data_IF_949737744940
#
_entry.id   IF_949737744940
#
_cell.length_a   1.000
_cell.length_b   1.000
_cell.length_c   1.000
_cell.angle_alpha   90.00
_cell.angle_beta   90.00
_cell.angle_gamma   90.00
#
_symmetry.space_group_name_H-M   'P 1'
#
loop_
_entity.id
_entity.type
_entity.pdbx_description
1 polymer ?
#
# COMPACT_ATOMS: atom_id res chain seq x y z
N UNK A 1 -12.39 -7.15 -14.47
CA UNK A 1 -11.17 -7.43 -13.37
C UNK A 1 -9.87 -7.63 -13.80
N UNK A 2 -9.27 -6.62 -13.43
CA UNK A 2 -7.78 -6.42 -13.61
C UNK A 2 -6.53 -7.12 -12.90
N UNK A 3 -5.57 -7.75 -12.97
CA UNK A 3 -4.46 -8.02 -12.43
C UNK A 3 -3.38 -7.36 -12.52
N UNK A 4 -2.58 -6.66 -11.58
CA UNK A 4 -1.55 -5.53 -12.16
C UNK A 4 -0.52 -6.11 -10.60
N UNK A 5 0.53 -6.06 -11.28
CA UNK A 5 2.04 -6.55 -10.39
C UNK A 5 2.32 -5.20 -10.12
N UNK A 6 3.00 -5.36 -8.61
CA UNK A 6 4.06 -4.07 -8.51
C UNK A 6 4.65 -4.33 -7.76
N UNK A 7 6.07 -4.13 -8.33
CA UNK A 7 7.28 -4.17 -7.76
C UNK A 7 7.80 -3.22 -6.49
N UNK A 8 7.99 -3.71 -5.52
CA UNK A 8 8.00 -2.78 -4.01
C UNK A 8 9.89 -2.43 -4.34
N UNK A 9 10.67 -2.12 -5.02
CA UNK A 9 12.22 -2.44 -4.93
C UNK A 9 12.51 -1.22 -3.77
N UNK A 10 12.92 -1.20 -2.88
CA UNK A 10 13.79 -0.52 -1.88
C UNK A 10 13.00 -0.28 -0.64
N UNK A 11 11.69 -1.05 -0.42
CA UNK A 11 11.15 -0.99 1.17
C UNK A 11 11.16 -2.78 1.33
N UNK A 12 11.24 -3.32 2.55
CA UNK A 12 10.68 -4.70 2.75
C UNK A 12 9.48 -4.71 3.03
N UNK A 13 8.61 -5.85 2.51
CA UNK A 13 7.06 -5.84 2.37
C UNK A 13 6.73 -6.09 4.06
N UNK A 14 7.65 -6.54 4.59
CA UNK A 14 7.78 -6.32 6.32
C UNK A 14 7.34 -4.94 6.56
N UNK A 15 8.20 -4.11 6.58
CA UNK A 15 8.30 -2.49 6.87
C UNK A 15 6.73 -2.14 5.93
N UNK A 16 6.86 -2.39 5.40
CA UNK A 16 4.98 -1.94 3.85
C UNK A 16 3.96 -2.70 4.99
N UNK A 17 3.95 -3.42 5.54
CA UNK A 17 2.98 -4.49 5.67
C UNK A 17 3.01 -4.11 7.62
N UNK A 18 3.48 -4.13 7.79
CA UNK A 18 3.97 -4.25 9.52
C UNK A 18 3.82 -5.52 10.03
N UNK A 19 4.71 -4.77 11.10
CA UNK A 19 4.85 -6.35 12.06
C UNK A 19 3.51 -7.19 12.13
N UNK A 20 3.41 -8.40 11.91
CA UNK A 20 2.20 -9.09 11.98
C UNK A 20 1.16 -8.63 11.30
N UNK A 21 1.11 -8.16 10.22
CA UNK A 21 0.11 -7.80 8.80
C UNK A 21 -0.72 -6.88 9.26
N UNK A 22 0.15 -5.88 10.35
CA UNK A 22 -1.41 -5.02 10.88
C UNK A 22 -1.75 -4.07 9.83
N UNK A 23 -0.49 -3.05 8.80
CA UNK A 23 -0.76 -2.23 8.06
C UNK A 23 -1.13 -3.63 6.88
N UNK A 24 -1.20 -4.17 6.54
CA UNK A 24 -1.49 -5.28 5.35
C UNK A 24 -3.24 -5.28 5.17
N UNK A 25 -3.73 -5.46 6.76
CA UNK A 25 -5.01 -5.17 7.29
C UNK A 25 -5.35 -4.46 7.33
N UNK A 26 -5.01 -3.45 7.41
CA UNK A 26 -5.88 -2.56 7.40
C UNK A 26 -6.00 -1.29 5.57
N UNK A 27 -4.97 -1.99 5.01
CA UNK A 27 -4.72 -1.77 3.82
C UNK A 27 -5.92 -2.45 2.87
N UNK A 28 -5.83 -4.23 3.38
CA UNK A 28 -6.96 -5.15 2.84
C UNK A 28 -8.06 -4.76 3.27
N UNK A 29 -8.20 -4.00 4.58
CA UNK A 29 -9.86 -4.29 5.07
C UNK A 29 -10.20 -2.82 4.32
N UNK A 30 -9.29 -1.03 3.75
CA UNK A 30 -9.69 -0.42 3.05
C UNK A 30 -10.10 -0.86 1.82
N UNK A 31 -9.48 -1.85 0.92
CA UNK A 31 -9.67 -2.20 -0.45
C UNK A 31 -10.23 -3.67 -0.13
N UNK A 32 -11.72 -3.98 0.36
CA UNK A 32 -12.16 -4.98 0.26
C UNK A 32 -12.47 -5.55 -1.03
N UNK A 33 -12.93 -4.79 -1.73
CA UNK A 33 -12.88 -4.84 -3.70
C UNK A 33 -11.44 -5.56 -4.40
N UNK A 34 -10.56 -5.39 -3.40
CA UNK A 34 -8.89 -5.47 -4.22
C UNK A 34 -8.31 -7.09 -3.80
N UNK A 35 -8.23 -7.63 -4.47
CA UNK A 35 -7.88 -9.16 -3.93
C UNK A 35 -5.88 -8.50 -3.85
N UNK A 36 -5.24 -8.39 -2.72
CA UNK A 36 -3.79 -8.26 -2.51
C UNK A 36 -2.84 -9.42 -1.94
N UNK A 37 -1.78 -9.72 -2.62
CA UNK A 37 -1.18 -11.40 -2.40
C UNK A 37 0.90 -10.23 -2.68
N UNK A 38 0.42 -10.47 -1.84
CA UNK A 38 2.44 -10.34 -1.30
C UNK A 38 3.01 -11.63 -1.27
N UNK A 39 4.30 -11.55 -2.18
CA UNK A 39 5.35 -12.29 -2.54
C UNK A 39 6.70 -11.63 -2.21
N UNK A 40 7.61 -11.49 -1.11
CA UNK A 40 8.42 -11.31 -1.53
C UNK A 40 8.67 -9.55 -1.81
N UNK A 41 9.38 -9.11 -2.50
CA UNK A 41 9.53 -7.81 -2.79
C UNK A 41 8.32 -7.85 -3.92
N UNK A 42 7.46 -8.38 -4.34
CA UNK A 42 6.40 -8.59 -5.59
C UNK A 42 4.95 -8.58 -4.99
N UNK A 43 4.44 -7.56 -5.52
CA UNK A 43 2.50 -7.38 -4.63
C UNK A 43 2.07 -7.65 -6.00
N UNK A 44 1.01 -8.49 -6.29
CA UNK A 44 -0.10 -8.75 -6.65
C UNK A 44 -0.98 -8.36 -6.57
N UNK A 45 -2.22 -7.42 -7.06
CA UNK A 45 -3.46 -6.93 -7.16
C UNK A 45 -4.19 -7.45 -8.10
N UNK A 46 -5.51 -7.45 -7.43
CA UNK A 46 -6.68 -8.06 -8.36
C UNK A 46 -7.83 -7.29 -8.04
N UNK A 47 -8.24 -6.46 -8.95
CA UNK A 47 -9.88 -6.22 -8.94
C UNK A 47 -9.88 -5.01 -10.06
N UNK A 48 -10.98 -4.23 -9.36
CA UNK A 48 -10.96 -2.69 -10.58
C UNK A 48 -9.88 -2.45 -10.95
N UNK A 49 -10.01 -1.44 -12.27
CA UNK A 49 -8.95 -0.45 -12.47
C UNK A 49 -8.52 0.89 -11.73
N UNK A 50 -9.74 1.03 -11.30
CA UNK A 50 -9.70 2.67 -10.48
C UNK A 50 -8.49 2.18 -8.69
N UNK A 51 -9.20 1.24 -8.47
CA UNK A 51 -8.98 0.71 -7.40
C UNK A 51 -7.31 0.32 -7.01
N UNK A 52 -6.81 -0.40 -8.39
CA UNK A 52 -5.63 -0.74 -8.06
C UNK A 52 -4.66 -0.21 -8.81
N UNK A 53 -5.74 1.53 -9.29
CA UNK A 53 -4.12 2.64 -9.44
C UNK A 53 -4.32 3.54 -8.80
N UNK A 54 -5.02 3.65 -7.16
CA UNK A 54 -4.94 3.76 -6.18
C UNK A 54 -4.38 3.59 -5.57
N UNK A 55 -4.42 1.83 -5.09
CA UNK A 55 -3.24 1.31 -4.29
C UNK A 55 -1.90 1.55 -4.59
N UNK A 56 -1.47 1.16 -5.90
CA UNK A 56 -0.35 1.69 -6.69
C UNK A 56 0.41 2.88 -6.36
N UNK A 57 -0.73 4.33 -6.43
CA UNK A 57 -0.34 5.20 -5.99
C UNK A 57 0.09 5.51 -4.64
N UNK A 58 -1.00 4.78 -3.44
CA UNK A 58 -0.55 4.68 -2.33
C UNK A 58 0.41 4.42 -1.89
N UNK A 59 0.71 3.27 -2.36
CA UNK A 59 1.92 2.57 -2.15
C UNK A 59 3.64 3.16 -2.46
N UNK A 60 3.29 3.67 -3.45
CA UNK A 60 4.77 4.63 -4.09
C UNK A 60 4.51 6.01 -2.91
N UNK A 61 3.62 6.44 -2.29
CA UNK A 61 3.59 7.46 -1.49
C UNK A 61 4.07 7.24 0.04
N UNK A 62 4.39 5.79 0.34
CA UNK A 62 4.39 4.87 1.55
C UNK A 62 5.80 4.89 1.48
N UNK A 63 6.11 4.61 0.19
CA UNK A 63 7.46 3.91 0.15
C UNK A 63 8.61 5.41 -0.16
N UNK A 64 8.09 7.03 -0.87
CA UNK A 64 8.46 7.82 -0.88
C UNK A 64 8.89 8.76 0.91
N UNK A 65 7.41 8.39 1.48
CA UNK A 65 7.63 8.45 2.80
C UNK A 65 8.36 8.07 3.65
N UNK A 66 8.79 6.29 3.69
CA UNK A 66 9.56 5.73 4.42
C UNK A 66 10.95 6.05 3.88
N UNK A 67 11.52 6.48 2.41
CA UNK A 67 12.79 7.00 1.95
C UNK A 67 13.11 8.13 2.39
N UNK A 68 12.12 8.89 3.23
CA UNK A 68 12.19 10.15 3.81
C UNK A 68 12.73 10.52 4.83
N UNK A 69 12.02 9.47 5.76
CA UNK A 69 11.60 9.90 7.34
C UNK A 69 12.36 8.63 8.16
N UNK A 70 12.13 7.38 7.09
CA UNK A 70 12.99 6.24 7.34
C UNK A 70 12.56 5.68 8.44
N UNK A 71 10.59 5.78 8.47
CA UNK A 71 10.18 5.71 9.39
C UNK A 71 9.07 5.49 9.11
N UNK A 72 8.18 4.62 9.20
CA UNK A 72 6.39 4.28 8.96
C UNK A 72 5.62 3.34 10.10
N UNK A 73 4.83 4.59 10.55
CA UNK A 73 4.12 4.24 11.71
C UNK A 73 2.65 3.52 11.09
N UNK A 74 1.90 3.09 11.90
CA UNK A 74 0.41 2.50 11.54
C UNK A 74 -0.40 3.75 11.42
N UNK A 75 -0.47 5.02 12.18
CA UNK A 75 -1.30 6.03 11.41
C UNK A 75 -0.15 6.53 10.65
N UNK A 76 0.94 6.75 10.23
CA UNK A 76 0.80 7.09 8.87
C UNK A 76 0.39 6.62 7.49
N UNK A 77 1.01 5.45 7.79
CA UNK A 77 -0.43 4.57 6.81
C UNK A 77 -1.87 4.59 6.85
N UNK A 78 -2.43 5.00 7.76
CA UNK A 78 -3.70 5.20 7.91
C UNK A 78 -4.23 6.66 7.30
N UNK A 79 -3.21 7.49 7.70
CA UNK A 79 -3.37 9.49 7.54
C UNK A 79 -2.85 8.92 5.79
N UNK A 80 -1.86 8.49 5.08
CA UNK A 80 -1.68 8.51 3.60
C UNK A 80 -2.97 7.58 2.80
N UNK A 81 -3.24 6.50 3.36
CA UNK A 81 -4.12 5.85 2.65
C UNK A 81 -5.78 7.01 3.00
N UNK A 82 -6.18 8.03 4.03
CA UNK A 82 -6.81 8.91 3.86
C UNK A 82 -6.70 10.56 3.49
N UNK A 83 -5.37 10.65 2.87
CA UNK A 83 -5.02 11.73 2.69
C UNK A 83 -5.04 12.02 1.17
N UNK A 84 -6.11 11.36 0.47
CA UNK A 84 -6.20 11.62 -1.21
C UNK A 84 -7.28 12.52 -1.01
N UNK A 85 -8.20 13.39 -0.15
CA UNK A 85 -8.55 14.34 -0.10
C UNK A 85 -7.78 15.53 1.09
N UNK A 86 -7.07 16.16 0.83
CA UNK A 86 -6.94 17.44 0.75
C UNK A 86 -6.27 18.56 -0.34
N UNK A 87 -6.85 18.60 -1.33
CA UNK A 87 -6.37 19.49 -2.37
C UNK A 87 -7.55 20.61 -1.81
N UNK A 88 -6.60 21.81 -0.80
CA UNK A 88 -7.27 23.02 -0.47
C UNK A 88 -7.04 24.00 -1.56
#
# INVERSE_FOLDING_TARGET
>A
MNERIILVEGIDPLALFGVNNTRFNLITNYFPKLKIIARGDEIKVIGPDEEILLFENKVNLIIDFYRRFNSLSDENIIDLLNDTDTSI
#
